data_IF_629573158948
#
_entry.id   IF_629573158948
#
_cell.length_a   1.000
_cell.length_b   1.000
_cell.length_c   1.000
_cell.angle_alpha   90.00
_cell.angle_beta   90.00
_cell.angle_gamma   90.00
#
_symmetry.space_group_name_H-M   'P 1'
#
loop_
_entity.id
_entity.type
_entity.pdbx_description
1 polymer ?
#
# COMPACT_ATOMS: atom_id res chain seq x y z
N UNK A 1 13.24 -24.92 57.05
CA UNK A 1 13.09 -25.47 55.76
C UNK A 1 12.29 -25.18 54.90
N UNK A 2 12.48 -24.82 53.75
CA UNK A 2 12.19 -23.81 52.63
C UNK A 2 11.71 -22.18 52.70
N UNK A 3 12.68 -21.92 52.21
CA UNK A 3 12.19 -20.52 51.25
C UNK A 3 12.93 -20.67 50.22
N UNK A 4 13.96 -21.73 49.48
CA UNK A 4 14.45 -21.98 48.67
C UNK A 4 13.30 -22.30 47.19
N UNK A 5 11.76 -22.37 47.71
CA UNK A 5 11.24 -23.00 46.77
C UNK A 5 10.25 -22.04 45.80
N UNK A 6 10.09 -20.29 46.60
CA UNK A 6 9.24 -19.87 46.24
C UNK A 6 10.02 -18.42 45.27
N UNK A 7 11.79 -18.83 45.47
CA UNK A 7 12.48 -18.06 44.02
C UNK A 7 12.47 -18.74 42.54
N UNK A 8 12.15 -20.35 42.70
CA UNK A 8 12.03 -20.61 41.47
C UNK A 8 11.15 -20.75 40.68
N UNK A 9 9.94 -20.24 41.21
CA UNK A 9 8.61 -20.21 40.57
C UNK A 9 8.35 -18.20 39.99
N UNK A 10 9.03 -17.74 40.76
CA UNK A 10 9.04 -16.11 40.26
C UNK A 10 9.89 -15.63 38.78
N UNK A 11 11.07 -16.65 39.19
CA UNK A 11 11.83 -16.79 37.70
C UNK A 11 11.62 -17.43 36.92
N UNK A 12 10.63 -18.48 36.88
CA UNK A 12 9.71 -18.61 35.72
C UNK A 12 8.72 -18.45 34.91
N UNK A 13 7.57 -17.46 36.47
CA UNK A 13 6.43 -16.55 35.79
C UNK A 13 7.20 -15.33 35.15
N UNK A 14 8.55 -15.15 35.37
CA UNK A 14 8.98 -13.69 34.35
C UNK A 14 9.51 -14.07 33.39
N UNK A 15 9.54 -15.46 32.59
CA UNK A 15 9.99 -15.47 31.61
C UNK A 15 9.02 -16.04 30.85
N UNK A 16 7.59 -16.40 31.42
CA UNK A 16 6.76 -16.67 30.83
C UNK A 16 6.00 -15.37 30.24
N UNK A 17 5.87 -14.47 31.25
CA UNK A 17 5.57 -13.09 30.88
C UNK A 17 6.30 -12.46 29.77
N UNK A 18 7.55 -12.41 29.92
CA UNK A 18 8.75 -12.06 28.87
C UNK A 18 8.47 -12.63 27.30
N UNK A 19 7.89 -14.20 27.31
CA UNK A 19 7.76 -14.69 26.26
C UNK A 19 5.92 -14.58 25.70
N UNK A 20 5.15 -13.85 26.24
CA UNK A 20 4.38 -13.60 26.04
C UNK A 20 3.93 -11.94 25.32
N UNK A 21 4.93 -11.19 25.63
CA UNK A 21 4.97 -9.88 25.64
C UNK A 21 5.95 -9.83 24.25
N UNK A 22 6.55 -10.47 23.80
CA UNK A 22 7.41 -11.28 22.72
C UNK A 22 6.63 -11.36 21.58
N UNK A 23 5.76 -12.52 22.36
CA UNK A 23 4.77 -12.89 21.15
C UNK A 23 3.73 -12.02 20.68
N UNK A 24 2.84 -11.59 21.69
CA UNK A 24 2.53 -10.29 21.18
C UNK A 24 2.36 -8.81 20.58
N UNK A 25 4.45 -8.69 20.73
CA UNK A 25 4.99 -7.60 19.90
C UNK A 25 5.20 -8.05 18.47
N UNK A 26 5.47 -9.12 18.12
CA UNK A 26 5.74 -9.95 16.86
C UNK A 26 4.54 -9.81 16.16
N UNK A 27 3.23 -10.39 16.72
CA UNK A 27 1.81 -10.49 15.98
C UNK A 27 1.52 -9.04 15.87
N UNK A 28 1.64 -8.01 16.93
CA UNK A 28 0.92 -7.18 16.70
C UNK A 28 2.39 -5.88 15.65
N UNK A 29 3.05 -6.59 15.01
CA UNK A 29 4.41 -6.15 14.38
C UNK A 29 3.71 -6.41 12.98
N UNK A 30 3.05 -7.80 12.72
CA UNK A 30 2.13 -8.41 11.45
C UNK A 30 1.17 -7.56 11.01
N UNK A 31 0.22 -7.64 12.58
CA UNK A 31 -0.97 -6.86 12.44
C UNK A 31 -1.11 -5.71 11.56
N UNK A 32 -0.07 -4.56 12.46
CA UNK A 32 -0.22 -3.30 12.07
C UNK A 32 -0.15 -3.33 10.29
N UNK A 33 1.24 -3.98 9.77
CA UNK A 33 1.38 -3.89 8.46
C UNK A 33 0.18 -4.19 7.73
N UNK A 34 -0.78 -5.06 7.81
CA UNK A 34 -2.21 -5.54 7.31
C UNK A 34 -3.03 -4.23 7.55
N UNK A 35 -3.29 -3.52 8.27
CA UNK A 35 -4.27 -2.41 9.07
C UNK A 35 -3.53 -1.61 8.19
N UNK A 36 -2.05 -0.83 7.72
CA UNK A 36 -2.01 0.08 7.58
C UNK A 36 -2.34 0.04 5.48
N UNK A 37 -2.26 -1.10 4.77
CA UNK A 37 -2.40 -1.87 3.36
C UNK A 37 -4.01 -0.95 3.19
N UNK A 38 -4.75 -1.69 4.20
CA UNK A 38 -6.52 -1.83 4.10
C UNK A 38 -6.60 0.17 4.48
N UNK A 39 -6.31 0.95 5.02
CA UNK A 39 -6.06 2.04 5.20
C UNK A 39 -6.03 3.15 4.33
N UNK A 40 -4.88 2.58 3.52
CA UNK A 40 -4.37 2.89 2.46
C UNK A 40 -5.27 2.77 1.27
N UNK A 41 -5.84 1.82 0.67
CA UNK A 41 -6.44 1.34 0.13
C UNK A 41 -7.96 2.36 0.20
N UNK A 42 -8.81 2.46 1.50
CA UNK A 42 -9.29 3.15 1.56
C UNK A 42 -9.48 5.06 1.29
N UNK A 43 -8.28 5.52 1.89
CA UNK A 43 -8.05 6.36 0.77
C UNK A 43 -7.73 6.93 0.19
N UNK A 44 -7.56 6.06 -0.91
CA UNK A 44 -6.88 6.31 -2.14
C UNK A 44 -7.60 7.09 -3.21
N UNK A 45 -8.75 7.39 -3.21
CA UNK A 45 -9.94 8.59 -3.95
C UNK A 45 -9.90 9.14 -2.38
N UNK A 46 -9.60 9.51 -1.72
CA UNK A 46 -9.53 10.78 -0.71
C UNK A 46 -9.16 12.32 -1.68
N UNK A 47 -10.29 12.80 -1.92
CA UNK A 47 -9.77 14.52 -2.92
C UNK A 47 -8.72 15.33 -2.41
N UNK A 48 -8.74 15.33 -0.70
CA UNK A 48 -7.27 16.20 -0.84
C UNK A 48 -5.76 15.71 -0.89
N UNK A 49 -5.94 14.65 -1.02
CA UNK A 49 -4.78 13.58 -0.69
C UNK A 49 -4.67 12.46 -1.86
N UNK A 50 -5.19 12.64 -2.76
CA UNK A 50 -5.79 11.89 -3.84
C UNK A 50 -4.29 11.63 -4.99
N UNK A 51 -2.95 12.69 -4.92
CA UNK A 51 -2.24 12.83 -5.77
C UNK A 51 -1.02 12.28 -4.88
N UNK A 52 -1.07 12.05 -3.50
CA UNK A 52 -0.01 11.48 -2.52
C UNK A 52 -0.59 10.28 -2.51
N UNK A 53 -1.39 9.69 -2.39
CA UNK A 53 -1.94 8.61 -2.81
C UNK A 53 -1.68 7.61 -3.26
N UNK A 54 -1.58 8.01 -4.68
CA UNK A 54 -1.46 7.63 -5.98
C UNK A 54 0.58 7.67 -6.08
N UNK A 55 1.25 8.53 -5.76
CA UNK A 55 2.20 8.71 -5.37
C UNK A 55 3.07 7.50 -4.65
N UNK A 56 2.16 7.47 -3.62
CA UNK A 56 3.06 6.51 -2.56
C UNK A 56 2.54 4.95 -2.49
N UNK A 57 1.94 4.57 -3.41
CA UNK A 57 1.25 3.44 -4.02
C UNK A 57 2.58 2.37 -3.75
N UNK A 58 3.60 2.57 -4.59
CA UNK A 58 4.19 1.67 -4.66
C UNK A 58 5.45 1.44 -3.29
N UNK A 59 5.19 1.58 -2.44
CA UNK A 59 5.99 2.00 -1.20
C UNK A 59 5.00 0.36 -0.59
N UNK A 60 3.57 0.11 -0.57
CA UNK A 60 2.69 -0.26 0.16
C UNK A 60 1.81 -1.77 -0.86
N UNK A 61 2.27 -1.39 -1.76
CA UNK A 61 1.36 -2.25 -3.06
C UNK A 61 2.47 -3.12 -3.82
N UNK A 62 2.75 -4.14 -4.29
CA UNK A 62 3.42 -5.32 -4.75
C UNK A 62 3.27 -4.36 -6.43
N UNK A 63 4.59 -3.89 -6.71
CA UNK A 63 4.39 -3.84 -8.31
C UNK A 63 5.51 -4.42 -9.45
N UNK A 64 5.23 -4.48 -10.34
CA UNK A 64 6.39 -5.09 -11.24
C UNK A 64 6.93 -3.53 -12.61
N UNK A 65 8.55 -3.66 -12.36
CA UNK A 65 8.37 -2.98 -13.40
C UNK A 65 8.32 -3.43 -14.71
N UNK A 66 7.57 -2.90 -15.65
CA UNK A 66 7.19 -2.91 -17.28
C UNK A 66 8.50 -2.31 -17.89
N UNK A 67 9.36 -3.06 -18.26
CA UNK A 67 10.43 -2.45 -19.20
C UNK A 67 10.28 -1.68 -20.46
N UNK A 68 10.19 -0.11 -20.35
CA UNK A 68 9.84 0.15 -21.86
C UNK A 68 10.13 -0.26 -23.17
N UNK A 69 9.33 -0.82 -23.90
CA UNK A 69 9.95 -1.71 -25.04
C UNK A 69 11.08 -0.84 -26.11
N UNK A 70 11.57 -1.62 -26.47
CA UNK A 70 12.89 -0.56 -27.59
C UNK A 70 12.28 0.72 -28.47
N UNK A 71 10.73 0.46 -28.92
CA UNK A 71 9.93 1.53 -29.65
C UNK A 71 9.49 2.00 -28.75
N UNK A 72 9.81 3.65 -28.95
CA UNK A 72 9.18 4.97 -28.64
C UNK A 72 8.06 5.42 -29.26
N UNK A 73 7.00 5.38 -28.99
CA UNK A 73 5.57 6.06 -29.33
C UNK A 73 5.50 7.67 -28.68
N UNK A 74 5.25 8.42 -30.14
CA UNK A 74 5.48 9.83 -29.06
C UNK A 74 4.45 10.27 -30.19
N UNK A 75 3.39 10.91 -29.13
CA UNK A 75 2.36 11.43 -29.61
C UNK A 75 2.85 12.94 -30.44
N UNK A 76 2.54 13.11 -31.31
CA UNK A 76 2.46 13.83 -32.37
C UNK A 76 1.45 14.87 -32.68
N UNK A 77 1.25 16.37 -32.67
CA UNK A 77 0.47 17.14 -32.60
C UNK A 77 -0.43 17.12 -33.60
N UNK A 78 -1.38 15.94 -34.33
CA UNK A 78 -1.60 15.88 -35.74
C UNK A 78 -2.60 17.74 -36.16
N UNK A 79 -1.78 18.85 -36.38
CA UNK A 79 -2.39 20.15 -36.35
C UNK A 79 -3.25 19.37 -38.08
N UNK A 80 -4.26 20.08 -37.88
CA UNK A 80 -5.35 19.45 -39.18
C UNK A 80 -5.66 21.47 -38.96
N UNK A 81 -5.90 21.85 -40.50
CA UNK A 81 -6.74 22.59 -40.55
C UNK A 81 -8.04 22.67 -40.07
N UNK A 82 -9.08 23.66 -39.79
CA UNK A 82 -10.10 23.48 -39.42
C UNK A 82 -10.97 23.22 -41.11
N UNK A 83 -11.47 22.63 -40.99
CA UNK A 83 -12.44 22.65 -42.23
C UNK A 83 -13.33 23.84 -42.68
N UNK A 84 -13.51 24.25 -43.74
CA UNK A 84 -14.03 25.44 -43.98
C UNK A 84 -15.72 25.44 -44.47
N UNK A 85 -15.83 23.68 -44.66
CA UNK A 85 -16.96 23.91 -45.33
C UNK A 85 -17.72 22.36 -44.80
N UNK A 86 -18.61 22.11 -43.83
CA UNK A 86 -19.37 20.78 -43.57
C UNK A 86 -20.26 20.36 -44.57
N UNK A 87 -20.40 19.33 -45.14
CA UNK A 87 -21.59 18.67 -45.60
C UNK A 87 -22.19 18.05 -44.45
N UNK A 88 -24.07 18.80 -44.40
CA UNK A 88 -24.78 17.62 -44.26
C UNK A 88 -25.20 16.50 -44.71
N UNK A 89 -25.11 15.34 -44.98
CA UNK A 89 -25.19 14.29 -45.44
C UNK A 89 -26.89 13.75 -44.70
N UNK A 90 -27.79 14.05 -45.15
CA UNK A 90 -29.33 14.03 -45.08
C UNK A 90 -30.01 12.60 -44.85
N UNK A 91 -29.23 11.99 -44.13
CA UNK A 91 -29.25 10.26 -43.77
C UNK A 91 -30.52 10.55 -42.51
N UNK A 92 -31.97 10.98 -43.01
CA UNK A 92 -32.92 10.37 -42.62
C UNK A 92 -33.59 8.90 -43.01
#
# INVERSE_FOLDING_TARGET
>A
MNTNQKSGKLGKAGVVIALIVLMTFVTGCGISRKLNRIWMFSSLFDEPEIVENFRSLPEYCPYHLVKKGEKEYRFAEARRPLPETFVFNNQT
#
